data_IF_639239362594
#
_entry.id   IF_639239362594
#
_cell.length_a   1.000
_cell.length_b   1.000
_cell.length_c   1.000
_cell.angle_alpha   90.00
_cell.angle_beta   90.00
_cell.angle_gamma   90.00
#
_symmetry.space_group_name_H-M   'P 1'
#
loop_
_entity.id
_entity.type
_entity.pdbx_description
1 polymer ?
#
# COMPACT_ATOMS: atom_id res chain seq x y z
N UNK A 1 65.48 1.46 -39.09
CA UNK A 1 63.91 2.22 -39.23
C UNK A 1 63.15 0.97 -38.53
N UNK A 2 62.76 1.02 -37.47
CA UNK A 2 62.13 0.03 -37.01
C UNK A 2 60.51 0.99 -36.54
N UNK A 3 59.53 0.25 -37.21
CA UNK A 3 58.38 1.23 -36.30
C UNK A 3 57.41 0.71 -35.48
N UNK A 4 57.33 1.47 -34.45
CA UNK A 4 56.49 0.89 -33.36
C UNK A 4 55.23 1.07 -33.56
N UNK A 5 54.45 0.13 -33.50
CA UNK A 5 52.72 -0.10 -33.28
C UNK A 5 51.97 0.06 -32.12
N UNK A 6 51.78 1.25 -31.60
CA UNK A 6 50.99 1.32 -30.60
C UNK A 6 49.64 0.99 -30.41
N UNK A 7 49.43 -0.39 -29.90
CA UNK A 7 47.87 -0.87 -29.61
C UNK A 7 47.38 0.26 -28.30
N UNK A 8 46.03 0.57 -28.80
CA UNK A 8 45.33 1.80 -28.10
C UNK A 8 44.21 0.32 -27.61
N UNK A 9 44.28 -0.13 -25.89
CA UNK A 9 43.06 -1.28 -25.54
C UNK A 9 41.72 -0.37 -25.08
N UNK A 10 40.97 0.10 -25.65
CA UNK A 10 40.19 0.65 -25.49
C UNK A 10 39.39 -0.37 -24.26
N UNK A 11 39.60 0.25 -23.04
CA UNK A 11 38.78 -0.24 -22.23
C UNK A 11 37.12 0.12 -22.03
N UNK A 12 36.24 -0.95 -22.44
CA UNK A 12 34.83 -0.36 -22.22
C UNK A 12 34.33 -0.22 -21.07
N UNK A 13 34.35 0.36 -20.03
CA UNK A 13 34.14 0.75 -18.80
C UNK A 13 32.28 0.54 -18.85
N UNK A 14 32.06 -0.56 -18.59
CA UNK A 14 30.34 -1.03 -17.78
C UNK A 14 29.64 -0.45 -17.29
N UNK A 15 29.11 0.89 -17.10
CA UNK A 15 28.29 1.56 -16.24
C UNK A 15 27.04 0.85 -15.25
N UNK A 16 27.35 -0.40 -14.31
CA UNK A 16 26.47 -0.54 -14.11
C UNK A 16 25.31 0.86 -13.04
N UNK A 17 24.48 0.99 -13.98
CA UNK A 17 23.42 1.93 -13.00
C UNK A 17 22.97 0.81 -11.95
N UNK A 18 23.28 1.24 -10.54
CA UNK A 18 22.81 0.47 -9.46
C UNK A 18 21.63 1.43 -9.70
N UNK A 19 20.42 0.89 -9.49
CA UNK A 19 18.95 1.57 -9.58
C UNK A 19 19.09 1.85 -7.89
N UNK A 20 19.42 2.34 -7.51
CA UNK A 20 19.28 3.07 -6.22
C UNK A 20 17.63 3.12 -5.34
N UNK A 21 17.85 1.67 -4.48
CA UNK A 21 16.27 1.99 -4.06
C UNK A 21 16.58 3.29 -3.25
N UNK A 22 15.51 4.19 -3.56
CA UNK A 22 14.52 5.19 -2.76
C UNK A 22 14.12 4.07 -1.72
N UNK A 23 14.00 5.50 -0.24
CA UNK A 23 13.07 4.74 1.01
C UNK A 23 11.94 5.30 0.12
N UNK A 24 11.11 4.20 1.06
CA UNK A 24 9.50 4.72 1.04
C UNK A 24 9.40 6.06 2.16
N UNK A 25 8.25 6.48 1.61
CA UNK A 25 7.68 7.68 2.15
C UNK A 25 7.54 7.45 3.89
N UNK A 26 8.17 8.40 4.62
CA UNK A 26 7.86 8.51 6.30
C UNK A 26 6.54 7.85 6.26
N UNK A 27 5.36 8.29 5.87
CA UNK A 27 4.39 8.02 6.68
C UNK A 27 4.00 6.18 5.99
N UNK A 28 4.46 5.58 5.07
CA UNK A 28 4.01 4.38 4.74
C UNK A 28 5.14 3.51 5.22
N UNK A 29 6.29 3.89 6.05
CA UNK A 29 6.96 2.75 6.79
C UNK A 29 6.20 2.48 8.19
N UNK A 30 5.15 3.76 8.70
CA UNK A 30 5.05 3.05 9.50
C UNK A 30 4.11 2.26 9.62
N UNK A 31 3.07 1.58 8.77
CA UNK A 31 2.92 0.04 8.63
C UNK A 31 3.57 -1.35 9.51
N UNK A 32 4.86 -0.64 9.68
CA UNK A 32 5.94 -1.44 10.77
C UNK A 32 4.87 -1.50 12.13
N UNK A 33 4.52 -0.44 12.34
CA UNK A 33 3.66 -0.50 13.65
C UNK A 33 2.78 -0.65 14.17
N UNK A 34 1.95 -1.75 13.17
CA UNK A 34 0.91 -2.58 13.20
C UNK A 34 0.75 -3.72 14.74
N UNK A 35 -0.05 -3.49 15.57
CA UNK A 35 -0.01 -4.74 16.61
C UNK A 35 -0.38 -5.83 16.35
N UNK A 36 -0.69 -6.35 15.09
CA UNK A 36 -1.20 -7.71 14.53
C UNK A 36 -1.49 -7.42 13.35
N UNK A 37 -1.23 -8.49 12.78
CA UNK A 37 -2.09 -9.20 11.04
C UNK A 37 -2.80 -9.82 11.14
N UNK A 38 -4.10 -9.49 10.26
CA UNK A 38 -4.70 -10.75 9.84
C UNK A 38 -4.68 -10.83 8.74
N UNK A 39 -5.01 -12.00 7.98
CA UNK A 39 -4.82 -12.06 6.41
C UNK A 39 -3.72 -12.47 5.96
N UNK A 40 -2.84 -12.17 6.71
CA UNK A 40 -1.19 -12.39 6.22
C UNK A 40 -0.02 -12.38 7.09
N UNK A 41 0.97 -12.60 7.02
CA UNK A 41 1.96 -12.32 7.75
C UNK A 41 2.41 -10.59 7.73
N UNK A 42 3.08 -10.13 8.93
CA UNK A 42 3.90 -8.60 8.48
C UNK A 42 3.94 -8.35 7.54
N UNK A 43 3.31 -7.43 6.75
CA UNK A 43 3.86 -6.84 5.39
C UNK A 43 5.46 -5.50 5.53
N UNK A 44 6.02 -5.78 5.27
CA UNK A 44 7.13 -4.57 5.64
C UNK A 44 7.32 -4.16 4.04
N UNK A 45 7.15 -2.45 4.35
CA UNK A 45 7.15 -1.73 2.92
C UNK A 45 8.21 -1.80 1.74
N UNK A 46 9.55 -2.53 2.14
CA UNK A 46 10.42 -2.86 1.63
C UNK A 46 9.60 -4.30 0.58
N UNK A 47 8.95 -5.18 1.23
CA UNK A 47 8.00 -6.15 0.61
C UNK A 47 7.12 -5.77 -0.27
N UNK A 48 6.56 -4.34 -0.57
CA UNK A 48 5.62 -3.74 -1.34
C UNK A 48 5.96 -2.77 -2.54
N UNK A 49 7.60 -2.56 -2.62
CA UNK A 49 8.16 -1.91 -3.31
C UNK A 49 7.66 -2.52 -4.98
N UNK A 50 7.18 -1.85 -5.90
CA UNK A 50 7.07 -2.67 -7.21
C UNK A 50 5.60 -2.40 -6.93
N UNK A 51 4.63 -2.29 -6.43
CA UNK A 51 3.41 -2.58 -6.15
C UNK A 51 2.99 -1.40 -6.53
N UNK A 52 1.69 -1.26 -6.48
CA UNK A 52 0.47 -0.34 -6.05
C UNK A 52 -0.27 -0.84 -5.17
N UNK A 53 -0.54 0.25 -4.22
CA UNK A 53 -0.96 -0.06 -2.76
C UNK A 53 -2.29 0.77 -2.18
N UNK A 54 -3.20 0.60 -2.07
CA UNK A 54 -4.37 1.18 -1.75
C UNK A 54 -4.82 0.97 -0.19
N UNK A 55 -4.45 1.82 0.98
CA UNK A 55 -4.64 1.55 2.02
C UNK A 55 -6.21 2.08 2.47
N UNK A 56 -7.01 1.29 3.16
CA UNK A 56 -8.29 1.91 3.62
C UNK A 56 -8.06 1.68 5.17
N UNK A 57 -8.02 2.98 5.30
CA UNK A 57 -8.44 3.34 7.07
C UNK A 57 -9.90 2.69 7.51
N UNK A 58 -9.89 2.02 8.15
CA UNK A 58 -11.65 1.38 8.27
C UNK A 58 -11.50 1.41 9.76
N UNK A 59 -12.92 1.02 9.95
CA UNK A 59 -13.46 0.48 11.60
C UNK A 59 -14.80 -0.60 11.34
N UNK A 60 -15.24 -1.86 12.23
CA UNK A 60 -15.81 -2.85 11.63
C UNK A 60 -17.36 -2.25 12.27
N UNK A 61 -17.65 -1.82 12.77
CA UNK A 61 -18.80 -0.69 13.35
C UNK A 61 -19.54 0.81 12.58
N UNK A 62 -18.20 1.16 11.36
CA UNK A 62 -18.77 2.75 10.82
C UNK A 62 -19.30 2.00 9.46
N UNK A 63 -20.58 2.71 9.80
CA UNK A 63 -21.59 2.29 8.72
C UNK A 63 -20.64 2.62 7.09
N UNK A 64 -20.52 3.96 6.72
CA UNK A 64 -19.62 4.35 5.52
C UNK A 64 -18.63 3.32 5.38
N UNK A 65 -17.78 2.85 6.01
CA UNK A 65 -17.22 1.99 5.73
C UNK A 65 -17.32 0.73 5.18
N UNK A 66 -18.48 0.30 6.03
CA UNK A 66 -19.04 -1.13 5.37
C UNK A 66 -19.31 -0.91 4.03
N UNK A 67 -20.07 0.65 3.98
CA UNK A 67 -20.85 0.66 2.05
C UNK A 67 -19.40 1.18 1.54
N UNK A 68 -18.40 1.20 1.71
CA UNK A 68 -17.11 1.12 0.81
C UNK A 68 -16.51 -0.14 0.71
N UNK A 69 -16.95 -1.51 1.44
CA UNK A 69 -16.19 -2.39 1.08
C UNK A 69 -16.32 -3.29 0.03
N UNK A 70 -17.33 -3.31 -0.39
CA UNK A 70 -17.40 -4.17 -1.94
C UNK A 70 -17.13 -3.67 -3.20
N UNK A 71 -16.45 -2.31 -2.99
CA UNK A 71 -15.88 -1.83 -3.69
C UNK A 71 -14.32 -2.03 -3.86
N UNK A 72 -13.82 -1.62 -2.66
CA UNK A 72 -12.24 -2.33 -2.04
C UNK A 72 -12.00 -3.66 -2.39
N UNK A 73 -13.20 -4.50 -2.10
CA UNK A 73 -12.74 -5.65 -2.68
C UNK A 73 -13.11 -6.18 -3.85
N UNK A 74 -13.72 -5.75 -4.82
CA UNK A 74 -13.98 -5.60 -5.95
C UNK A 74 -12.94 -5.31 -6.93
N UNK A 75 -11.86 -4.40 -6.31
CA UNK A 75 -10.46 -3.70 -6.65
C UNK A 75 -9.26 -4.56 -6.66
N UNK A 76 -9.89 -4.79 -5.06
CA UNK A 76 -8.53 -6.24 -4.98
C UNK A 76 -8.47 -7.08 -5.36
N UNK A 77 -10.01 -7.81 -5.89
CA UNK A 77 -10.34 -8.75 -6.93
C UNK A 77 -9.45 -8.47 -8.42
N UNK A 78 -9.76 -7.46 -8.88
CA UNK A 78 -9.75 -7.07 -10.38
C UNK A 78 -8.30 -6.75 -10.73
N UNK A 79 -7.45 -6.07 -9.40
CA UNK A 79 -6.14 -5.82 -9.57
C UNK A 79 -5.24 -6.88 -8.89
N UNK A 80 -5.25 -7.48 -8.24
CA UNK A 80 -4.42 -8.64 -7.63
C UNK A 80 -3.24 -8.92 -8.54
N UNK A 81 -3.62 -9.13 -9.90
CA UNK A 81 -2.31 -10.08 -11.00
C UNK A 81 -1.94 -9.09 -11.84
N UNK A 82 -2.00 -7.41 -11.64
CA UNK A 82 -1.65 -6.72 -11.67
C UNK A 82 -0.80 -5.75 -11.08
N UNK A 83 -0.34 -6.23 -10.32
CA UNK A 83 0.61 -5.54 -8.80
C UNK A 83 -0.29 -4.74 -8.45
N UNK A 84 -1.15 -5.06 -7.86
CA UNK A 84 -2.04 -3.80 -6.84
C UNK A 84 -2.34 -4.74 -5.38
N UNK A 85 -2.17 -4.58 -4.29
CA UNK A 85 -1.96 -5.05 -3.22
C UNK A 85 -3.60 -4.15 -2.54
N UNK A 86 -4.26 -4.28 -1.78
CA UNK A 86 -5.12 -3.50 -1.02
C UNK A 86 -4.00 -3.96 0.88
N UNK A 87 -4.15 -3.37 1.64
CA UNK A 87 -4.60 -3.05 2.87
C UNK A 87 -5.49 -2.36 3.84
N UNK A 88 -5.94 -2.95 4.22
CA UNK A 88 -7.21 -2.68 5.23
C UNK A 88 -6.25 -2.07 6.56
N UNK A 89 -6.50 -1.07 6.99
CA UNK A 89 -5.52 -0.26 8.59
C UNK A 89 -7.20 -0.15 9.37
N UNK A 90 -6.70 -1.19 10.21
CA UNK A 90 -8.28 -1.33 11.18
C UNK A 90 -7.55 -0.23 12.30
N UNK A 91 -8.09 1.24 12.26
CA UNK A 91 -8.13 1.62 13.56
C UNK A 91 -8.90 1.93 14.29
N UNK A 92 -9.29 2.19 15.34
CA UNK A 92 -10.65 1.99 16.19
C UNK A 92 -10.74 3.17 16.53
N UNK A 93 -12.25 3.54 16.53
CA UNK A 93 -12.81 4.64 17.13
C UNK A 93 -13.48 4.28 18.35
N UNK A 94 -14.31 2.89 18.41
CA UNK A 94 -14.19 2.91 19.83
C UNK A 94 -13.92 2.08 20.92
N UNK A 95 -13.45 1.73 21.99
CA UNK A 95 -13.28 1.36 22.89
C UNK A 95 -12.94 -0.48 22.47
N UNK A 96 -14.46 -0.72 22.30
CA UNK A 96 -14.52 -2.30 21.85
C UNK A 96 -13.50 -2.76 21.17
N UNK A 97 -13.37 -1.52 20.25
CA UNK A 97 -12.54 -2.39 18.22
C UNK A 97 -11.02 -2.24 18.83
N UNK A 98 -10.47 -1.83 19.82
CA UNK A 98 -9.53 -2.05 20.24
C UNK A 98 -8.25 -3.91 20.31
N UNK A 99 -9.39 -4.56 20.85
CA UNK A 99 -8.73 -5.70 20.88
C UNK A 99 -8.93 -6.89 19.21
N UNK A 100 -7.43 -7.26 18.94
CA UNK A 100 -7.17 -7.91 17.52
C UNK A 100 -7.99 -9.07 17.41
N UNK A 101 -8.75 -9.69 18.20
CA UNK A 101 -9.28 -11.01 18.21
C UNK A 101 -10.72 -10.20 17.59
N UNK A 102 -11.44 -9.36 18.45
CA UNK A 102 -12.55 -8.52 17.70
C UNK A 102 -12.30 -8.13 16.15
N UNK A 103 -11.07 -7.58 15.68
CA UNK A 103 -10.80 -7.21 14.21
C UNK A 103 -10.96 -8.81 13.43
N UNK A 104 -10.57 -9.47 13.97
CA UNK A 104 -10.37 -10.79 12.86
C UNK A 104 -11.43 -11.63 12.91
N UNK A 105 -12.24 -11.79 13.85
CA UNK A 105 -14.01 -12.01 13.86
C UNK A 105 -14.72 -11.10 12.90
N UNK A 106 -14.09 -9.62 12.70
CA UNK A 106 -15.37 -8.85 11.87
C UNK A 106 -15.20 -9.52 10.72
N UNK A 107 -13.08 -9.01 10.05
CA UNK A 107 -12.79 -9.41 9.21
C UNK A 107 -13.58 -11.00 8.35
N UNK A 108 -13.37 -12.00 8.77
CA UNK A 108 -13.88 -12.84 8.54
C UNK A 108 -15.57 -12.65 8.55
N UNK A 109 -16.24 -12.32 9.33
CA UNK A 109 -17.48 -11.92 9.19
C UNK A 109 -17.95 -11.41 7.89
N UNK A 110 -17.24 -10.10 7.68
CA UNK A 110 -17.30 -9.04 6.58
C UNK A 110 -16.42 -9.80 5.09
N UNK A 111 -16.36 -10.71 4.96
CA UNK A 111 -15.08 -11.36 4.12
C UNK A 111 -14.18 -10.72 3.19
N UNK A 112 -13.76 -10.33 3.99
CA UNK A 112 -12.42 -9.14 3.99
C UNK A 112 -10.96 -10.45 3.84
N UNK A 113 -10.68 -10.79 3.15
CA UNK A 113 -9.35 -11.91 2.32
C UNK A 113 -8.22 -11.14 2.09
N UNK A 114 -7.99 -10.17 1.57
CA UNK A 114 -7.12 -8.70 1.87
C UNK A 114 -6.52 -8.53 3.04
N UNK A 115 -4.92 -8.14 3.29
CA UNK A 115 -4.37 -7.93 4.43
C UNK A 115 -4.74 -6.58 5.68
N UNK A 116 -4.76 -7.17 6.51
CA UNK A 116 -5.27 -5.55 7.48
C UNK A 116 -4.61 -5.80 8.41
N UNK A 117 -4.00 -4.06 8.82
CA UNK A 117 -2.91 -4.28 9.74
C UNK A 117 -3.99 -3.56 10.99
N UNK A 118 -3.41 -4.21 12.00
CA UNK A 118 -4.38 -3.54 13.45
C UNK A 118 -3.40 -2.53 14.41
N UNK A 119 -4.25 -1.32 14.01
CA UNK A 119 -3.73 -0.18 14.12
C UNK A 119 -4.47 0.44 15.61
N UNK A 120 -4.20 -0.62 16.54
CA UNK A 120 -5.03 -0.33 17.89
C UNK A 120 -4.65 1.01 18.57
N UNK A 121 -2.88 1.67 18.33
CA UNK A 121 -2.63 2.24 19.38
C UNK A 121 -2.29 3.78 18.14
N UNK A 122 -3.06 3.87 17.22
CA UNK A 122 -3.33 4.59 16.09
C UNK A 122 -1.67 5.12 15.36
N UNK A 123 -1.00 4.15 15.43
CA UNK A 123 0.74 4.87 14.88
C UNK A 123 0.41 5.07 13.76
N UNK A 124 -0.18 3.60 12.52
CA UNK A 124 -0.36 4.23 11.57
C UNK A 124 -1.14 5.14 11.33
N UNK A 125 -2.34 5.53 11.87
CA UNK A 125 -3.44 6.48 11.41
C UNK A 125 -2.77 7.70 11.44
N UNK A 126 -1.74 8.20 12.45
CA UNK A 126 -1.15 9.16 12.95
C UNK A 126 -0.05 9.92 11.91
N UNK A 127 0.51 9.00 11.37
CA UNK A 127 1.58 8.86 10.59
C UNK A 127 1.06 9.62 9.03
N UNK A 128 -0.21 8.89 9.39
CA UNK A 128 -0.84 9.35 7.91
C UNK A 128 -1.89 10.68 7.95
N UNK A 129 -1.83 11.09 9.12
CA UNK A 129 -2.63 12.09 8.98
C UNK A 129 -3.78 12.16 9.01
N UNK A 130 -4.66 10.76 9.16
CA UNK A 130 -5.94 10.72 8.87
C UNK A 130 -6.92 11.41 9.67
N UNK A 131 -7.80 11.80 9.06
CA UNK A 131 -9.17 12.79 9.67
C UNK A 131 -10.41 12.14 10.11
N UNK A 132 -10.60 10.72 9.19
CA UNK A 132 -11.93 10.04 9.62
C UNK A 132 -12.15 8.82 9.10
N UNK A 133 -13.14 8.10 9.05
CA UNK A 133 -13.65 6.77 8.28
C UNK A 133 -14.66 6.79 7.36
N UNK A 134 -14.37 5.86 6.37
CA UNK A 134 -13.31 5.76 5.79
C UNK A 134 -12.16 7.11 5.16
N UNK A 135 -11.26 6.31 5.08
CA UNK A 135 -10.12 7.01 4.29
C UNK A 135 -9.11 6.20 3.68
N UNK A 136 -9.22 6.50 2.02
CA UNK A 136 -8.12 5.92 1.23
C UNK A 136 -6.99 6.38 0.83
N UNK A 137 -6.39 5.60 1.04
CA UNK A 137 -4.77 6.66 0.32
C UNK A 137 -4.08 5.90 -1.09
N UNK A 138 -3.60 6.29 -1.61
CA UNK A 138 -3.32 5.33 -3.05
C UNK A 138 -1.84 5.74 -2.92
N UNK A 139 -0.92 4.82 -2.96
CA UNK A 139 0.66 4.39 -2.79
C UNK A 139 1.17 4.10 -4.52
N UNK A 140 2.06 4.76 -4.81
CA UNK A 140 2.70 4.08 -5.96
C UNK A 140 3.86 3.40 -5.72
N UNK A 141 4.36 2.54 -6.93
CA UNK A 141 5.52 1.19 -6.90
C UNK A 141 6.78 1.65 -6.06
N UNK A 142 6.99 3.19 -6.09
CA UNK A 142 7.82 3.87 -5.15
C UNK A 142 7.50 3.94 -3.62
N UNK A 143 6.57 3.75 -3.17
CA UNK A 143 6.15 3.72 -1.71
C UNK A 143 5.63 5.41 -1.69
N UNK A 144 5.20 5.92 -2.15
CA UNK A 144 4.92 7.39 -2.13
C UNK A 144 3.24 7.74 -2.39
N UNK A 145 3.03 8.44 -1.49
CA UNK A 145 1.48 8.61 -1.21
C UNK A 145 1.20 9.60 -2.62
N UNK A 146 0.42 9.37 -3.42
CA UNK A 146 -0.12 10.12 -5.03
C UNK A 146 -1.12 10.74 -4.47
N UNK A 147 -2.26 10.20 -3.85
CA UNK A 147 -3.92 10.58 -3.69
C UNK A 147 -4.33 10.41 -2.34
N UNK A 148 -5.41 10.71 -1.89
CA UNK A 148 -6.51 10.51 -0.75
C UNK A 148 -8.01 10.75 -0.62
N UNK A 149 -8.77 10.21 -0.21
CA UNK A 149 -10.01 10.31 -0.58
C UNK A 149 -10.10 9.88 0.85
N UNK A 150 -11.34 11.07 1.54
CA UNK A 150 -12.13 10.89 2.75
C UNK A 150 -13.10 10.74 2.89
N UNK A 151 -14.34 9.87 3.52
CA UNK A 151 -15.46 9.47 3.33
C UNK A 151 -16.00 8.41 2.32
N UNK A 152 -17.29 8.04 2.05
CA UNK A 152 -17.32 7.32 1.38
C UNK A 152 -17.52 7.89 0.18
N UNK A 153 -18.30 7.25 -1.30
CA UNK A 153 -18.63 7.76 -2.58
C UNK A 153 -16.98 8.17 -3.29
N UNK A 154 -17.12 8.87 -4.44
CA UNK A 154 -16.07 8.92 -5.47
C UNK A 154 -15.16 7.59 -6.02
N UNK A 155 -16.14 6.75 -6.09
CA UNK A 155 -15.45 5.00 -6.01
C UNK A 155 -14.84 4.96 -7.91
N UNK A 156 -15.90 5.96 -8.73
CA UNK A 156 -15.25 6.06 -10.30
C UNK A 156 -13.81 6.48 -10.29
N UNK A 157 -13.43 7.70 -9.44
CA UNK A 157 -12.51 8.23 -9.44
C UNK A 157 -11.34 7.58 -8.74
N UNK A 158 -11.51 7.33 -7.66
CA UNK A 158 -10.44 5.92 -6.82
C UNK A 158 -10.10 4.76 -7.92
N UNK A 159 -10.98 4.31 -8.53
CA UNK A 159 -10.57 3.52 -9.96
C UNK A 159 -9.82 3.99 -10.34
N UNK A 160 -10.05 5.15 -11.01
CA UNK A 160 -9.04 5.64 -12.32
C UNK A 160 -8.15 5.96 -11.67
N UNK A 161 -7.70 6.02 -10.05
CA UNK A 161 -6.42 6.54 -9.90
C UNK A 161 -5.65 5.37 -9.29
N UNK A 162 -6.49 4.55 -9.26
CA UNK A 162 -5.42 2.96 -9.48
C UNK A 162 -4.81 2.40 -10.88
N UNK A 163 -5.83 2.45 -11.50
CA UNK A 163 -5.33 2.47 -13.09
C UNK A 163 -4.25 3.16 -13.34
N UNK A 164 -4.15 4.48 -13.30
CA UNK A 164 -2.92 5.27 -13.63
C UNK A 164 -2.24 4.76 -12.57
N UNK A 165 -2.09 4.62 -11.67
CA UNK A 165 -1.02 4.14 -10.86
C UNK A 165 -0.24 2.61 -11.65
N UNK A 166 -1.10 2.05 -12.12
CA UNK A 166 -0.85 0.73 -12.40
C UNK A 166 -0.35 0.77 -13.56
N UNK A 167 -0.53 1.73 -15.14
CA UNK A 167 0.13 2.09 -16.08
C UNK A 167 1.03 2.95 -15.54
N UNK A 168 1.46 4.12 -14.82
CA UNK A 168 2.79 4.46 -14.64
C UNK A 168 3.86 3.23 -13.44
N UNK A 169 3.39 2.02 -13.07
CA UNK A 169 4.38 1.09 -12.29
C UNK A 169 5.01 0.63 -13.32
N UNK A 170 4.54 0.54 -14.96
CA UNK A 170 5.23 -0.24 -16.15
C UNK A 170 4.34 -2.07 -16.22
N UNK A 171 3.51 -2.29 -15.40
CA UNK A 171 2.88 -3.56 -15.32
C UNK A 171 1.50 -3.55 -16.29
N UNK A 172 1.35 -4.43 -16.83
CA UNK A 172 0.60 -4.04 -17.86
C UNK A 172 -0.51 -5.47 -17.36
#
# INVERSE_FOLDING_TARGET
MKKLALKLLAGAFALATALACLPASPPFQSLGSAVSWVNSAPLAPEALRGKVVLLDFWTYSCINCLRTLPYIRAWSDKYRDQGFVVIGVHTPEFGFEHMPANVERAAARLGIDFPVAVDSKRAIWNAFRVQGWPSLYFVDATGRVRDRQVGEGGYAEAERTIQQLLRESGRK
#
